data_IF_746100136603
#
_entry.id   IF_746100136603
#
_cell.length_a   1.000
_cell.length_b   1.000
_cell.length_c   1.000
_cell.angle_alpha   90.00
_cell.angle_beta   90.00
_cell.angle_gamma   90.00
#
_symmetry.space_group_name_H-M   'P 1'
#
loop_
_entity.id
_entity.type
_entity.pdbx_description
1 polymer ?
#
# COMPACT_ATOMS: atom_id res chain seq x y z
N UNK A 1 -9.53 -36.25 24.72
CA UNK A 1 -8.87 -36.29 23.55
C UNK A 1 -9.13 -35.82 22.40
N UNK A 2 -10.55 -36.35 21.86
CA UNK A 2 -10.88 -35.50 20.53
C UNK A 2 -11.20 -33.98 20.76
N UNK A 3 -11.57 -33.26 21.96
CA UNK A 3 -11.75 -32.13 21.71
C UNK A 3 -10.17 -31.23 21.85
N UNK A 4 -9.12 -31.71 22.20
CA UNK A 4 -7.97 -31.35 21.82
C UNK A 4 -7.12 -31.06 20.82
N UNK A 5 -7.75 -32.31 19.94
CA UNK A 5 -7.37 -32.43 18.53
C UNK A 5 -8.01 -31.56 18.02
N UNK A 6 -9.77 -31.30 18.32
CA UNK A 6 -10.24 -30.34 17.24
C UNK A 6 -9.93 -28.58 17.70
N UNK A 7 -9.17 -28.55 18.55
CA UNK A 7 -8.88 -27.43 18.89
C UNK A 7 -7.43 -26.90 18.59
N UNK A 8 -6.44 -28.02 17.95
CA UNK A 8 -5.42 -27.86 17.23
C UNK A 8 -5.70 -27.74 15.98
N UNK A 9 -7.03 -28.73 15.59
CA UNK A 9 -7.11 -28.17 14.02
C UNK A 9 -8.03 -27.05 13.59
N UNK A 10 -8.73 -26.46 14.52
CA UNK A 10 -8.76 -25.21 14.68
C UNK A 10 -8.10 -24.43 14.50
N UNK A 11 -7.04 -24.52 15.53
CA UNK A 11 -5.62 -23.45 15.24
C UNK A 11 -4.52 -23.23 13.86
N UNK A 12 -4.56 -24.51 13.34
CA UNK A 12 -3.93 -24.83 12.61
C UNK A 12 -4.53 -24.24 11.07
N UNK A 13 -5.97 -24.30 11.21
CA UNK A 13 -6.40 -23.50 9.86
C UNK A 13 -6.56 -22.14 10.04
N UNK A 14 -6.76 -21.54 11.04
CA UNK A 14 -6.33 -20.01 11.04
C UNK A 14 -5.08 -19.75 10.93
N UNK A 15 -4.22 -19.89 11.07
CA UNK A 15 -2.88 -19.74 10.90
C UNK A 15 -2.86 -20.23 9.43
N UNK A 16 -2.94 -20.80 8.88
CA UNK A 16 -3.24 -21.23 7.50
C UNK A 16 -3.43 -20.36 6.60
N UNK A 17 -4.69 -19.88 7.22
CA UNK A 17 -5.62 -18.55 6.33
C UNK A 17 -5.16 -17.57 6.67
N UNK A 18 -3.86 -17.31 6.92
CA UNK A 18 -3.51 -15.78 7.16
C UNK A 18 -3.80 -14.95 6.08
N UNK A 19 -4.08 -14.12 6.23
CA UNK A 19 -4.55 -12.99 5.18
C UNK A 19 -3.24 -12.45 4.73
N UNK A 20 -3.01 -12.84 2.92
CA UNK A 20 -2.32 -11.98 2.57
C UNK A 20 -2.45 -10.63 2.01
N UNK A 21 -2.52 -9.60 3.00
CA UNK A 21 -2.63 -8.21 2.83
C UNK A 21 -2.43 -7.67 1.23
N UNK A 22 -2.85 -8.68 0.52
CA UNK A 22 -2.68 -8.31 -0.94
C UNK A 22 -3.88 -7.46 -1.66
N UNK A 23 -3.28 -6.27 -1.93
CA UNK A 23 -4.56 -5.21 -2.53
C UNK A 23 -4.24 -3.93 -2.41
N UNK A 24 -5.25 -3.09 -3.27
CA UNK A 24 -4.91 -1.34 -3.38
C UNK A 24 -5.91 -0.92 -1.69
N UNK A 25 -4.70 -0.55 -0.71
CA UNK A 25 -5.65 0.18 0.42
C UNK A 25 -5.17 1.71 0.29
N UNK A 26 -6.26 1.66 0.65
CA UNK A 26 -6.67 3.96 0.15
C UNK A 26 -6.05 3.88 1.90
N UNK A 27 -5.32 5.38 1.94
CA UNK A 27 -4.81 6.16 3.51
C UNK A 27 -5.70 6.79 3.35
N UNK A 28 -5.67 7.28 4.69
CA UNK A 28 -6.55 8.75 5.11
C UNK A 28 -5.84 9.53 5.89
N UNK A 29 -4.73 9.28 5.80
CA UNK A 29 -3.97 10.47 6.15
C UNK A 29 -2.23 10.24 5.77
N UNK A 30 -2.12 11.51 5.08
CA UNK A 30 -0.17 11.31 4.29
C UNK A 30 0.82 10.67 5.38
N UNK A 31 0.42 11.24 6.64
CA UNK A 31 1.71 10.93 7.30
C UNK A 31 1.50 8.89 8.25
N UNK A 32 0.40 8.26 7.07
CA UNK A 32 0.11 7.07 7.87
C UNK A 32 1.07 6.15 5.86
N UNK A 33 1.45 6.90 5.16
CA UNK A 33 2.21 6.19 4.37
C UNK A 33 3.89 6.04 4.86
N UNK A 34 4.22 7.05 5.31
CA UNK A 34 5.66 6.64 5.99
C UNK A 34 5.36 5.69 6.94
N UNK A 35 4.54 5.49 7.82
CA UNK A 35 4.23 4.89 8.65
C UNK A 35 4.30 3.06 8.14
N UNK A 36 3.38 3.14 7.37
CA UNK A 36 2.86 1.81 6.91
C UNK A 36 4.16 1.23 5.42
N UNK A 37 5.29 2.04 5.08
CA UNK A 37 6.55 2.13 4.43
C UNK A 37 7.78 0.93 5.46
N UNK A 38 7.42 2.28 6.91
CA UNK A 38 8.39 1.53 8.28
C UNK A 38 8.23 0.27 8.38
N UNK A 39 6.76 -0.27 8.37
CA UNK A 39 6.50 -1.53 8.79
C UNK A 39 6.39 -2.83 7.82
N UNK A 40 6.50 -2.44 6.25
CA UNK A 40 6.32 -2.87 5.38
C UNK A 40 7.83 -3.86 5.47
N UNK A 41 7.20 -4.84 5.39
CA UNK A 41 8.56 -6.13 5.04
C UNK A 41 9.17 -6.68 3.79
N UNK A 42 8.48 -6.12 3.11
CA UNK A 42 8.61 -5.95 2.02
C UNK A 42 10.00 -5.52 1.31
N UNK A 43 10.38 -5.90 0.06
CA UNK A 43 11.84 -5.37 -0.26
C UNK A 43 11.28 -4.27 -1.13
N UNK A 44 10.17 -3.85 -1.84
CA UNK A 44 9.26 -2.61 -2.66
C UNK A 44 8.42 -2.31 -2.16
N UNK A 45 7.72 -1.52 -1.73
CA UNK A 45 6.01 -0.93 -1.84
C UNK A 45 5.59 -0.13 -2.19
N UNK A 46 4.31 0.20 -3.44
CA UNK A 46 3.97 1.10 -4.10
C UNK A 46 2.80 1.70 -3.70
N UNK A 47 3.21 3.16 -4.15
CA UNK A 47 1.97 4.39 -3.97
C UNK A 47 1.77 4.35 -5.22
N UNK A 48 0.12 4.47 -5.17
CA UNK A 48 -0.82 5.02 -6.46
C UNK A 48 -1.20 6.02 -6.09
N UNK A 49 -0.57 7.13 -6.75
CA UNK A 49 -1.46 8.65 -6.98
C UNK A 49 -2.36 8.80 -7.90
N UNK A 50 -4.07 9.23 -7.66
CA UNK A 50 -4.88 8.87 -8.24
C UNK A 50 -6.41 10.01 -7.77
N UNK A 51 -7.48 9.45 -7.92
CA UNK A 51 -8.82 10.54 -7.89
C UNK A 51 -10.05 9.41 -8.99
N UNK A 52 -11.08 9.56 -8.32
CA UNK A 52 -12.08 8.78 -8.91
C UNK A 52 -12.64 9.50 -10.30
N UNK A 53 -12.13 10.79 -9.67
CA UNK A 53 -13.34 11.82 -10.52
C UNK A 53 -11.82 11.85 -11.61
N UNK A 54 -10.96 11.48 -12.08
CA UNK A 54 -10.03 11.26 -13.49
C UNK A 54 -9.83 9.81 -13.72
N UNK A 55 -10.71 10.71 -15.55
CA UNK A 55 -11.16 9.57 -16.75
C UNK A 55 -9.99 8.66 -16.51
N UNK A 56 -8.45 9.16 -16.32
CA UNK A 56 -7.06 8.50 -16.80
C UNK A 56 -7.19 7.35 -15.85
N UNK A 57 -7.47 7.86 -14.29
CA UNK A 57 -7.10 7.00 -13.21
C UNK A 57 -8.36 5.51 -13.18
N UNK A 58 -9.61 5.96 -13.50
CA UNK A 58 -10.38 5.13 -13.51
C UNK A 58 -10.02 4.33 -15.16
N UNK A 59 -9.16 4.25 -16.05
CA UNK A 59 -8.70 3.53 -16.89
C UNK A 59 -7.62 2.84 -16.64
N UNK A 60 -7.04 3.52 -15.72
CA UNK A 60 -5.78 3.08 -14.79
C UNK A 60 -5.92 1.58 -13.78
N UNK A 61 -6.66 1.97 -12.59
CA UNK A 61 -7.08 1.49 -11.63
C UNK A 61 -7.67 -0.29 -11.62
N UNK A 62 -8.23 -0.43 -12.73
CA UNK A 62 -8.66 -2.09 -13.18
C UNK A 62 -7.14 -2.64 -13.55
N UNK A 63 -6.99 -2.28 -14.45
CA UNK A 63 -5.54 -3.01 -14.59
C UNK A 63 -4.54 -3.11 -13.62
N UNK A 64 -4.38 -2.10 -12.72
CA UNK A 64 -3.19 -2.23 -11.63
C UNK A 64 -4.14 -3.14 -10.56
N UNK A 65 -5.30 -3.04 -10.21
CA UNK A 65 -5.76 -4.21 -9.55
C UNK A 65 -5.87 -5.34 -10.20
N UNK A 66 -5.68 -5.92 -11.01
CA UNK A 66 -5.37 -6.83 -12.09
C UNK A 66 -4.57 -7.67 -11.74
N UNK A 67 -3.07 -6.75 -11.56
CA UNK A 67 -1.74 -7.16 -11.30
C UNK A 67 -2.07 -6.99 -10.07
N UNK A 68 -2.33 -6.41 -8.64
CA UNK A 68 -2.44 -6.34 -7.48
C UNK A 68 -2.43 -7.93 -7.59
N UNK A 69 -3.92 -8.38 -7.31
CA UNK A 69 -4.04 -9.65 -7.15
C UNK A 69 -3.38 -10.59 -7.59
N UNK A 70 -2.95 -10.88 -9.19
CA UNK A 70 -2.62 -11.75 -9.99
C UNK A 70 -0.83 -11.97 -8.94
N UNK A 71 -0.41 -10.66 -8.88
CA UNK A 71 1.10 -10.90 -7.55
C UNK A 71 0.84 -10.91 -6.61
N UNK A 72 -0.18 -10.75 -5.83
CA UNK A 72 -0.88 -10.71 -4.43
C UNK A 72 0.18 -9.58 -3.56
N UNK A 73 0.76 -8.30 -3.98
CA UNK A 73 1.09 -7.39 -4.11
C UNK A 73 0.23 -6.31 -3.15
N UNK A 74 1.01 -5.60 -1.96
CA UNK A 74 0.06 -4.56 -1.33
C UNK A 74 0.51 -2.98 -2.37
N UNK A 75 -0.23 -2.16 -2.85
CA UNK A 75 -0.34 -0.97 -3.14
C UNK A 75 -1.07 0.22 -2.49
N UNK A 76 -0.18 0.90 -1.64
CA UNK A 76 -1.32 1.90 -1.14
C UNK A 76 -1.93 3.13 -2.05
N UNK A 77 -3.21 3.46 -1.76
CA UNK A 77 -3.82 4.47 -2.62
C UNK A 77 -4.11 5.69 -2.20
N UNK A 78 -3.23 6.83 -2.38
CA UNK A 78 -3.32 8.17 -2.20
C UNK A 78 -3.83 8.82 -3.33
N UNK A 79 -5.53 8.78 -2.77
CA UNK A 79 -6.81 9.73 -3.16
C UNK A 79 -6.46 11.28 -3.09
N UNK A 80 -5.76 11.91 -4.66
CA UNK A 80 -5.79 13.03 -4.51
C UNK A 80 -6.67 14.54 -4.60
N UNK A 81 -8.39 13.74 -4.45
CA UNK A 81 -9.52 14.46 -4.12
C UNK A 81 -9.50 15.18 -2.73
N UNK A 82 -9.43 13.50 -2.21
CA UNK A 82 -9.77 13.91 -0.60
C UNK A 82 -8.47 14.46 0.51
N UNK A 83 -7.52 14.23 -0.16
CA UNK A 83 -5.84 14.78 0.43
C UNK A 83 -5.77 16.30 -0.13
N UNK A 84 -6.90 16.61 -1.06
CA UNK A 84 -6.44 18.11 -1.40
C UNK A 84 -6.11 19.38 -0.78
N UNK A 85 -6.89 19.21 0.47
CA UNK A 85 -6.96 20.16 1.26
C UNK A 85 -6.30 20.01 2.26
N UNK A 86 -5.28 19.23 2.36
CA UNK A 86 -3.75 18.57 3.28
C UNK A 86 -3.07 19.52 3.13
N UNK A 87 -2.42 20.02 4.62
CA UNK A 87 -1.66 21.25 4.23
C UNK A 87 -0.08 20.65 3.87
N UNK A 88 -0.12 19.36 3.41
CA UNK A 88 1.21 18.53 3.26
C UNK A 88 0.84 18.35 1.96
N UNK A 89 -0.03 18.46 1.54
CA UNK A 89 -0.52 17.77 0.09
C UNK A 89 0.73 17.94 -1.55
N UNK A 90 1.65 19.02 -1.23
CA UNK A 90 2.11 19.37 -2.20
C UNK A 90 3.67 19.29 -1.80
N UNK A 91 4.17 18.90 -1.01
CA UNK A 91 5.17 17.89 -0.20
C UNK A 91 4.97 16.90 -0.56
N UNK A 92 3.67 15.81 -0.11
CA UNK A 92 3.69 14.60 -0.57
C UNK A 92 4.14 14.23 -2.12
N UNK A 93 3.18 15.17 -3.09
CA UNK A 93 3.14 15.04 -4.43
C UNK A 93 5.15 15.47 -4.93
N UNK A 94 5.65 16.23 -4.31
CA UNK A 94 7.28 16.18 -4.18
C UNK A 94 7.76 15.07 -4.07
N UNK A 95 7.50 14.57 -2.74
CA UNK A 95 8.37 13.84 -2.30
C UNK A 95 8.46 12.38 -3.44
N UNK A 96 7.75 12.28 -3.69
CA UNK A 96 7.05 10.99 -4.63
C UNK A 96 7.04 11.63 -6.01
N UNK A 97 7.68 12.51 -6.73
CA UNK A 97 7.70 12.99 -7.57
C UNK A 97 6.78 13.08 -8.64
N UNK A 98 5.23 13.32 -8.11
CA UNK A 98 3.78 13.80 -8.82
C UNK A 98 3.75 14.39 -9.61
N UNK A 99 3.86 14.51 -10.59
CA UNK A 99 3.46 15.89 -11.64
C UNK A 99 2.13 15.48 -12.20
N UNK A 100 1.71 14.22 -12.70
CA UNK A 100 0.79 14.33 -12.97
C UNK A 100 -0.02 12.69 -12.35
N UNK A 101 -1.35 12.44 -12.65
CA UNK A 101 -2.12 11.04 -12.33
C UNK A 101 -2.45 10.63 -13.47
N UNK A 102 -3.08 9.53 -13.80
CA UNK A 102 -2.29 8.22 -12.61
C UNK A 102 -1.13 8.38 -12.67
N UNK A 103 -0.19 7.99 -11.27
CA UNK A 103 1.25 8.17 -10.94
C UNK A 103 1.34 6.64 -10.05
N UNK A 104 2.05 5.73 -10.71
CA UNK A 104 2.70 4.56 -9.60
C UNK A 104 4.06 4.90 -8.80
N UNK A 105 4.55 5.52 -8.03
CA UNK A 105 5.74 4.86 -7.54
C UNK A 105 5.90 4.44 -6.81
N UNK A 106 7.34 3.48 -7.00
CA UNK A 106 7.67 2.25 -6.06
C UNK A 106 8.98 2.74 -5.24
N UNK A 107 8.41 2.50 -3.67
CA UNK A 107 9.23 2.96 -2.72
C UNK A 107 10.20 1.67 -2.76
N UNK A 108 11.43 1.82 -2.68
CA UNK A 108 12.55 1.42 -2.40
C UNK A 108 12.50 1.74 -0.32
N UNK A 109 12.56 0.58 -0.22
CA UNK A 109 12.92 0.49 1.50
C UNK A 109 14.40 1.49 1.06
N UNK A 110 15.03 2.48 1.81
CA UNK A 110 16.41 2.59 2.04
C UNK A 110 16.82 1.85 3.23
N UNK A 111 18.25 1.26 2.89
CA UNK A 111 18.58 0.56 3.78
C UNK A 111 19.58 1.75 4.64
N UNK A 112 18.83 1.99 5.89
CA UNK A 112 19.38 2.87 6.46
C UNK A 112 21.14 2.07 7.29
N UNK A 113 22.31 2.25 6.41
CA UNK A 113 23.61 2.75 6.54
C UNK A 113 24.25 3.83 6.80
N UNK A 114 24.81 4.29 7.56
CA UNK A 114 26.13 5.32 7.56
C UNK A 114 25.34 6.29 8.30
N UNK A 115 25.21 7.06 9.35
CA UNK A 115 26.71 7.42 9.85
C UNK A 115 27.19 8.29 9.39
N UNK A 116 26.45 9.68 9.44
CA UNK A 116 28.05 10.98 9.02
C UNK A 116 28.76 11.01 10.24
N UNK A 117 30.26 10.81 9.98
CA UNK A 117 31.59 11.23 11.19
C UNK A 117 31.38 12.78 10.83
#
# INVERSE_FOLDING_TARGET
MKNLIIVITVILMVVLAGCSDAGIVEIKKSDEITSLLKEEKQEATYVYFGRPTCPYCQKFHPKLDSVVKEKEIKVLYYNTDEHREDEDFDKVLDEYGVERIPYLAKVKKRKSNIGFN
#
